data_IF_948060033643
#
_entry.id   IF_948060033643
#
_cell.length_a   1.000
_cell.length_b   1.000
_cell.length_c   1.000
_cell.angle_alpha   90.00
_cell.angle_beta   90.00
_cell.angle_gamma   90.00
#
_symmetry.space_group_name_H-M   'P 1'
#
loop_
_entity.id
_entity.type
_entity.pdbx_description
1 polymer ?
#
# COMPACT_ATOMS: atom_id res chain seq x y z
N UNK A 1 21.00 3.33 15.02
CA UNK A 1 19.81 4.47 15.70
C UNK A 1 18.63 3.64 14.44
N UNK A 2 17.67 2.96 15.67
CA UNK A 2 16.04 2.57 15.36
C UNK A 2 15.24 3.43 15.25
N UNK A 3 15.06 4.44 14.66
CA UNK A 3 13.79 5.33 14.54
C UNK A 3 12.50 3.93 14.56
N UNK A 4 11.53 4.04 15.80
CA UNK A 4 10.49 3.54 15.52
C UNK A 4 9.84 4.75 14.58
N UNK A 5 9.55 4.51 13.26
CA UNK A 5 8.65 5.16 12.65
C UNK A 5 7.54 5.23 13.34
N UNK A 6 6.77 5.94 13.69
CA UNK A 6 5.43 6.05 13.68
C UNK A 6 4.69 5.21 12.40
N UNK A 7 4.27 4.12 12.10
CA UNK A 7 3.50 3.07 11.51
C UNK A 7 2.27 4.16 11.14
N UNK A 8 2.27 4.89 9.91
CA UNK A 8 0.92 5.71 9.61
C UNK A 8 -0.04 4.65 8.48
N UNK A 9 -1.18 5.10 8.71
CA UNK A 9 -1.77 3.79 8.21
C UNK A 9 -2.58 4.70 7.57
N UNK A 10 -3.10 4.57 5.67
CA UNK A 10 -3.85 5.32 5.19
C UNK A 10 -4.98 4.30 4.66
N UNK A 11 -6.32 4.84 4.15
CA UNK A 11 -7.40 3.72 3.58
C UNK A 11 -6.68 3.51 2.19
N UNK A 12 -7.84 2.31 1.72
CA UNK A 12 -7.85 2.17 0.23
C UNK A 12 -8.06 3.25 -0.38
N UNK A 13 -8.43 4.14 0.22
CA UNK A 13 -9.13 5.53 -0.92
C UNK A 13 -8.06 6.43 -0.72
N UNK A 14 -7.55 6.85 -0.03
CA UNK A 14 -6.34 7.73 0.21
C UNK A 14 -5.17 7.56 -0.46
N UNK A 15 -4.59 5.97 -0.13
CA UNK A 15 -3.87 5.52 -1.18
C UNK A 15 -3.70 5.04 -2.80
N UNK A 16 -4.85 4.87 -2.83
CA UNK A 16 -5.59 4.77 -4.45
C UNK A 16 -5.26 6.29 -5.26
N UNK A 17 -6.10 7.38 -4.37
CA UNK A 17 -5.55 8.92 -5.01
C UNK A 17 -4.26 9.20 -4.95
N UNK A 18 -3.14 8.92 -4.03
CA UNK A 18 -2.02 9.31 -3.98
C UNK A 18 -1.12 8.65 -4.91
N UNK A 19 -1.16 6.90 -5.61
CA UNK A 19 -0.48 6.40 -6.12
C UNK A 19 -1.45 6.33 -8.17
N UNK A 20 -2.32 6.97 -7.71
CA UNK A 20 -3.06 6.92 -9.36
C UNK A 20 -3.88 5.54 -9.45
N UNK A 21 -3.29 4.30 -8.21
CA UNK A 21 -3.47 3.29 -8.61
C UNK A 21 -4.95 3.01 -8.25
N UNK A 22 -5.51 2.56 -8.98
CA UNK A 22 -7.47 1.50 -8.52
C UNK A 22 -7.52 1.21 -7.05
N UNK A 23 -8.33 1.43 -6.31
CA UNK A 23 -8.80 0.41 -5.02
C UNK A 23 -9.16 -0.94 -5.53
N UNK A 24 -9.22 -1.53 -6.85
CA UNK A 24 -9.61 -2.79 -7.10
C UNK A 24 -7.92 -3.07 -7.23
N UNK A 25 -7.30 -2.51 -7.82
CA UNK A 25 -5.74 -2.83 -8.25
C UNK A 25 -5.39 -3.44 -6.81
N UNK A 26 -5.55 -2.16 -5.69
CA UNK A 26 -4.90 -2.59 -4.13
C UNK A 26 -5.63 -3.88 -3.47
N UNK A 27 -6.42 -4.12 -4.06
CA UNK A 27 -7.27 -5.51 -3.60
C UNK A 27 -7.04 -6.50 -3.83
N UNK A 28 -6.62 -6.58 -5.48
CA UNK A 28 -5.86 -7.65 -5.74
C UNK A 28 -4.60 -7.68 -5.69
N UNK A 29 -4.15 -6.94 -5.52
CA UNK A 29 -2.45 -6.89 -4.81
C UNK A 29 -2.32 -7.57 -3.58
N UNK A 30 -3.59 -7.07 -2.45
CA UNK A 30 -3.42 -7.86 -1.13
C UNK A 30 -4.30 -9.05 -1.23
N UNK A 31 -4.36 -9.37 -2.13
CA UNK A 31 -5.52 -11.06 -2.35
C UNK A 31 -4.28 -11.67 -3.01
N UNK A 32 -3.08 -11.37 -3.56
CA UNK A 32 -2.58 -11.63 -3.89
C UNK A 32 -1.00 -12.09 -3.22
N UNK A 33 -1.17 -11.47 -1.99
CA UNK A 33 0.26 -11.72 -0.75
C UNK A 33 0.58 -10.41 -1.42
N UNK A 34 1.09 -9.66 -2.45
CA UNK A 34 1.87 -8.62 -2.45
C UNK A 34 2.20 -7.81 -1.53
N UNK A 35 0.97 -6.90 -1.13
CA UNK A 35 0.68 -5.73 -0.48
C UNK A 35 -0.24 -6.02 1.02
N UNK A 36 0.68 -5.56 2.00
CA UNK A 36 0.18 -6.41 3.44
C UNK A 36 -1.04 -5.13 3.87
N UNK A 37 -1.56 -5.85 4.42
CA UNK A 37 -3.23 -4.86 4.50
C UNK A 37 -3.47 -5.15 6.18
N UNK A 38 -3.84 -4.27 6.41
CA UNK A 38 -4.16 -4.13 8.43
C UNK A 38 -5.51 -3.73 7.97
N UNK A 39 -5.95 -4.72 9.33
CA UNK A 39 -7.56 -4.92 9.88
C UNK A 39 -7.46 -3.61 11.32
N UNK A 40 -8.42 -2.91 11.21
CA UNK A 40 -8.91 -2.05 12.32
C UNK A 40 -10.73 -2.51 12.38
N UNK A 41 -10.59 -3.67 12.92
CA UNK A 41 -12.10 -4.23 13.51
C UNK A 41 -12.11 -5.04 12.10
N UNK A 42 -13.84 -5.43 12.11
CA UNK A 42 -14.08 -6.32 10.91
C UNK A 42 -14.49 -5.77 10.10
N UNK A 43 -14.77 -4.08 9.28
CA UNK A 43 -14.83 -4.15 8.24
C UNK A 43 -13.78 -2.66 7.70
N UNK A 44 -12.80 -2.29 8.46
CA UNK A 44 -11.82 -1.28 8.25
C UNK A 44 -10.67 -2.12 7.98
N UNK A 45 -10.03 -1.42 6.45
CA UNK A 45 -9.06 -2.15 6.53
C UNK A 45 -7.86 -1.03 6.42
N UNK A 46 -6.90 -1.37 6.46
CA UNK A 46 -5.59 -0.08 6.23
C UNK A 46 -4.56 -0.55 5.78
N UNK A 47 -3.75 -0.08 5.27
CA UNK A 47 -2.46 -0.13 4.36
C UNK A 47 -1.58 1.03 5.21
N UNK A 48 -0.39 -0.07 5.27
CA UNK A 48 1.21 0.73 5.46
C UNK A 48 1.12 1.80 3.84
N UNK A 49 1.41 3.30 4.04
CA UNK A 49 2.17 3.78 2.91
C UNK A 49 3.61 3.53 2.13
N UNK A 50 3.78 3.33 3.30
CA UNK A 50 5.41 2.37 2.40
C UNK A 50 5.29 1.07 1.72
N UNK A 51 4.68 0.36 2.39
CA UNK A 51 4.58 -0.88 1.37
C UNK A 51 3.33 -0.78 0.18
N UNK A 52 2.68 0.71 0.13
CA UNK A 52 2.04 0.74 -0.92
C UNK A 52 3.17 1.26 -1.99
N UNK A 53 4.43 1.80 -1.39
CA UNK A 53 5.31 2.50 -2.45
C UNK A 53 6.35 1.63 -2.63
N UNK A 54 6.36 0.89 -1.92
CA UNK A 54 7.09 -0.59 -2.40
C UNK A 54 6.52 -1.56 -3.74
N UNK A 55 4.97 -0.97 -4.17
CA UNK A 55 4.85 -1.64 -5.36
C UNK A 55 5.07 -1.02 -6.62
N UNK A 56 5.98 -0.20 -6.12
CA UNK A 56 6.43 0.71 -7.96
C UNK A 56 7.72 0.63 -8.00
N UNK A 57 7.96 0.16 -8.41
CA UNK A 57 9.37 -0.64 -9.52
C UNK A 57 9.20 0.36 -10.62
N UNK A 58 10.80 1.18 -10.04
CA UNK A 58 11.74 1.45 -11.63
C UNK A 58 11.23 1.18 -12.61
N UNK A 59 10.75 1.47 -13.55
CA UNK A 59 10.65 0.69 -14.82
C UNK A 59 11.97 0.91 -15.42
N UNK A 60 13.03 -0.62 -16.10
CA UNK A 60 14.32 -0.33 -16.39
C UNK A 60 14.49 0.11 -17.45
N UNK A 61 14.87 1.44 -17.67
CA UNK A 61 15.23 2.16 -19.21
C UNK A 61 16.53 1.12 -20.49
N UNK A 62 16.41 0.47 -20.81
CA UNK A 62 17.18 -0.14 -21.83
C UNK A 62 17.25 0.84 -22.89
N UNK A 63 18.84 1.10 -22.98
CA UNK A 63 18.79 1.85 -24.24
C UNK A 63 19.69 1.77 -24.96
#
# INVERSE_FOLDING_TARGET
>A
MTQTSRRQYESLADAAERTGLSIRTLRRRIAMGELTAYRAGPRVIRLDPEDVDRLMVQVPNFR
#
